data_IF_554555060228
#
_entry.id   IF_554555060228
#
_cell.length_a   1.000
_cell.length_b   1.000
_cell.length_c   1.000
_cell.angle_alpha   90.00
_cell.angle_beta   90.00
_cell.angle_gamma   90.00
#
_symmetry.space_group_name_H-M   'P 1'
#
loop_
_entity.id
_entity.type
_entity.pdbx_description
1 polymer ?
#
# COMPACT_ATOMS: atom_id res chain seq x y z
N UNK A 1 22.99 0.91 17.42
CA UNK A 1 22.85 1.05 17.08
C UNK A 1 22.15 1.71 17.49
N UNK A 2 22.12 2.22 17.68
CA UNK A 2 21.24 3.44 18.54
C UNK A 2 19.87 3.78 17.52
N UNK A 3 20.08 3.90 16.62
CA UNK A 3 18.96 4.71 15.82
C UNK A 3 18.22 3.48 15.59
N UNK A 4 17.00 2.86 16.57
CA UNK A 4 16.19 2.31 15.86
C UNK A 4 14.98 3.14 15.86
N UNK A 5 14.67 3.17 14.77
CA UNK A 5 13.70 3.96 14.17
C UNK A 5 12.33 3.63 15.49
N UNK A 6 11.48 4.31 15.67
CA UNK A 6 10.08 4.45 16.70
C UNK A 6 8.89 3.27 15.36
N UNK A 7 9.59 3.23 14.13
CA UNK A 7 8.75 2.60 13.07
C UNK A 7 9.60 1.74 12.03
N UNK A 8 8.57 0.57 11.99
CA UNK A 8 9.18 -0.59 11.14
C UNK A 8 8.52 -0.74 10.19
N UNK A 9 9.11 -0.47 8.95
CA UNK A 9 8.27 -1.13 7.71
C UNK A 9 8.12 -2.60 6.97
N UNK A 10 7.36 -3.05 6.61
CA UNK A 10 7.02 -3.99 6.13
C UNK A 10 6.28 -4.82 4.88
N UNK A 11 7.02 -5.49 4.20
CA UNK A 11 6.42 -5.35 2.80
C UNK A 11 5.28 -6.55 3.38
N UNK A 12 4.53 -6.95 2.48
CA UNK A 12 3.51 -8.09 2.88
C UNK A 12 3.78 -9.14 2.12
N UNK A 13 3.74 -10.33 2.66
CA UNK A 13 4.46 -11.46 2.09
C UNK A 13 3.93 -12.45 2.74
N UNK A 14 2.77 -12.29 3.28
CA UNK A 14 2.36 -13.79 3.29
C UNK A 14 0.84 -13.12 3.77
N UNK A 15 0.00 -14.52 3.56
CA UNK A 15 -1.62 -14.16 4.11
C UNK A 15 -1.98 -13.92 5.62
N UNK A 16 -0.68 -13.85 6.16
CA UNK A 16 -1.58 -13.00 7.82
C UNK A 16 -0.62 -11.67 7.43
N UNK A 17 0.26 -11.19 6.80
CA UNK A 17 0.15 -9.93 7.05
C UNK A 17 -0.73 -9.28 5.79
N UNK A 18 -1.28 -9.91 4.78
CA UNK A 18 -2.51 -9.42 4.47
C UNK A 18 -3.75 -9.20 4.88
N UNK A 19 -3.69 -10.04 5.90
CA UNK A 19 -4.97 -10.27 6.76
C UNK A 19 -4.72 -8.59 7.17
N UNK A 20 -4.13 -8.56 8.26
CA UNK A 20 -3.67 -7.17 8.93
C UNK A 20 -3.45 -6.17 8.23
N UNK A 21 -3.35 -6.07 6.56
CA UNK A 21 -3.40 -4.84 6.30
C UNK A 21 -4.71 -4.21 5.77
N UNK A 22 -5.79 -5.41 6.09
CA UNK A 22 -7.07 -5.35 5.55
C UNK A 22 -7.73 -4.79 6.99
N UNK A 23 -7.24 -5.35 7.71
CA UNK A 23 -7.93 -5.05 9.15
C UNK A 23 -7.71 -3.45 9.79
N UNK A 24 -6.66 -2.77 9.11
CA UNK A 24 -5.97 -1.65 9.83
C UNK A 24 -7.13 -0.68 9.68
N UNK A 25 -7.89 -0.82 8.54
CA UNK A 25 -9.30 0.96 8.37
C UNK A 25 -9.90 0.09 9.40
N UNK A 26 -10.18 -0.96 9.96
CA UNK A 26 -11.29 -1.17 10.64
C UNK A 26 -11.06 -0.66 11.60
N UNK A 27 -9.86 -0.76 12.07
CA UNK A 27 -9.48 -0.39 14.00
C UNK A 27 -9.75 1.02 14.16
N UNK A 28 -8.82 1.79 12.61
CA UNK A 28 -8.70 3.14 13.22
C UNK A 28 -10.31 4.07 13.18
N UNK A 29 -10.96 3.29 11.83
CA UNK A 29 -12.42 3.65 11.74
C UNK A 29 -13.31 3.58 12.50
N UNK A 30 -12.90 2.71 14.11
CA UNK A 30 -14.10 1.78 14.52
C UNK A 30 -14.89 3.05 15.09
N UNK A 31 -15.88 2.67 15.20
CA UNK A 31 -17.26 3.47 16.02
C UNK A 31 -17.49 4.82 14.98
N UNK A 32 -16.79 4.95 14.02
CA UNK A 32 -17.10 5.66 12.90
C UNK A 32 -18.44 5.55 11.91
N UNK A 33 -19.46 6.45 12.17
CA UNK A 33 -20.57 5.84 11.84
C UNK A 33 -20.88 5.78 9.79
N UNK A 34 -20.17 6.98 9.73
CA UNK A 34 -19.73 7.69 8.32
C UNK A 34 -18.72 6.46 7.45
N UNK A 35 -18.05 5.48 8.02
CA UNK A 35 -17.21 5.08 6.79
C UNK A 35 -18.06 3.40 6.56
N UNK A 36 -17.83 3.25 5.59
CA UNK A 36 -18.62 2.23 4.90
C UNK A 36 -17.38 1.30 5.18
N UNK A 37 -17.46 -0.18 5.69
CA UNK A 37 -16.17 -1.31 5.50
C UNK A 37 -16.27 -1.73 4.33
N UNK A 38 -15.16 -1.80 3.37
CA UNK A 38 -15.32 -2.52 2.06
C UNK A 38 -15.43 -3.64 2.39
N UNK A 39 -15.84 -4.89 1.47
CA UNK A 39 -15.55 -6.42 2.17
C UNK A 39 -14.34 -6.82 1.44
N UNK A 40 -13.61 -7.32 2.39
CA UNK A 40 -12.09 -8.05 2.55
C UNK A 40 -12.05 -8.47 0.89
N UNK A 41 -13.12 -9.50 0.78
CA UNK A 41 -13.21 -10.21 -0.81
C UNK A 41 -12.43 -9.13 -1.88
N UNK A 42 -13.34 -8.09 -1.97
CA UNK A 42 -13.04 -7.24 -2.91
C UNK A 42 -11.89 -6.88 -2.85
N UNK A 43 -11.61 -6.06 -1.59
CA UNK A 43 -9.43 -5.73 -1.75
C UNK A 43 -8.45 -6.60 -1.97
N UNK A 44 -8.90 -8.00 -1.92
CA UNK A 44 -7.84 -9.15 -2.15
C UNK A 44 -8.41 -9.19 -3.06
N UNK A 45 -9.23 -9.46 -4.33
CA UNK A 45 -10.04 -9.81 -5.71
C UNK A 45 -8.74 -8.64 -6.46
N UNK A 46 -8.53 -7.20 -5.86
CA UNK A 46 -8.08 -6.13 -6.83
C UNK A 46 -6.08 -7.11 -6.72
N UNK A 47 -5.41 -7.15 -5.99
CA UNK A 47 -4.47 -8.18 -5.46
C UNK A 47 -4.22 -9.03 -6.13
N UNK A 48 -5.28 -10.02 -6.82
CA UNK A 48 -4.73 -11.61 -7.33
C UNK A 48 -4.58 -11.75 -8.48
N UNK A 49 -3.80 -11.62 -9.40
CA UNK A 49 -3.39 -11.62 -11.04
C UNK A 49 -4.17 -12.71 -11.63
N UNK A 50 -5.05 -13.63 -10.85
CA UNK A 50 -5.56 -14.37 -11.28
C UNK A 50 -7.76 -13.78 -11.52
N UNK A 51 -7.40 -12.94 -10.54
CA UNK A 51 -9.21 -12.21 -10.48
C UNK A 51 -9.08 -10.91 -10.81
N UNK A 52 -7.88 -10.59 -11.24
CA UNK A 52 -7.36 -8.72 -11.81
C UNK A 52 -6.78 -9.12 -12.94
N UNK A 53 -7.97 -8.62 -14.18
CA UNK A 53 -7.41 -9.14 -15.46
C UNK A 53 -6.09 -7.71 -15.53
N UNK A 54 -6.19 -6.48 -14.84
CA UNK A 54 -4.81 -5.63 -15.26
C UNK A 54 -3.48 -6.27 -14.33
N UNK A 55 -3.83 -6.76 -13.46
CA UNK A 55 -2.51 -7.62 -12.75
C UNK A 55 -1.54 -8.52 -13.53
N UNK A 56 -2.94 -8.73 -14.77
CA UNK A 56 -1.49 -9.52 -16.03
C UNK A 56 -0.54 -9.14 -16.68
N UNK A 57 -0.43 -7.78 -17.12
CA UNK A 57 0.63 -7.05 -17.43
C UNK A 57 1.03 -5.77 -16.17
N UNK A 58 1.33 -6.25 -15.38
CA UNK A 58 1.49 -4.87 -14.28
C UNK A 58 1.96 -5.93 -13.16
N UNK A 59 2.75 -4.75 -12.17
CA UNK A 59 2.91 -5.53 -11.14
C UNK A 59 2.16 -4.37 -9.30
N UNK A 60 2.16 -5.16 -8.44
CA UNK A 60 1.37 -4.51 -6.90
C UNK A 60 2.12 -4.71 -5.75
N UNK A 61 2.29 -3.60 -4.80
CA UNK A 61 3.48 -4.18 -3.94
C UNK A 61 2.56 -3.42 -2.87
N UNK A 62 2.78 -4.54 -1.45
CA UNK A 62 2.00 -3.80 -0.21
C UNK A 62 2.89 -3.49 0.87
N UNK A 63 2.75 -2.71 1.39
CA UNK A 63 3.45 -2.46 2.88
C UNK A 63 2.79 -2.07 4.45
N UNK A 64 3.05 -2.24 5.19
CA UNK A 64 2.60 -2.33 6.74
C UNK A 64 3.72 -1.20 7.42
N UNK A 65 3.31 -0.17 8.29
CA UNK A 65 4.40 -0.08 9.53
C UNK A 65 4.01 -0.14 10.87
N UNK A 66 4.99 -0.81 11.78
CA UNK A 66 4.36 -1.27 12.95
C UNK A 66 5.31 0.13 13.97
N UNK A 67 4.74 -0.04 15.02
CA UNK A 67 5.52 0.96 16.13
C UNK A 67 6.36 0.03 16.80
N UNK A 68 6.98 0.67 18.00
CA UNK A 68 7.44 -0.08 18.89
C UNK A 68 6.84 -1.29 19.13
N UNK A 69 5.52 -1.56 19.84
CA UNK A 69 4.59 -2.47 20.52
C UNK A 69 4.18 -3.51 19.67
N UNK A 70 5.04 -3.91 18.44
CA UNK A 70 4.62 -4.32 17.40
C UNK A 70 2.92 -4.33 16.58
N UNK A 71 2.06 -2.77 16.90
CA UNK A 71 1.32 -2.47 16.12
C UNK A 71 1.51 -2.28 14.81
N UNK A 72 0.46 -2.43 14.09
CA UNK A 72 0.32 -1.71 13.01
C UNK A 72 -0.15 -0.73 12.72
N UNK A 73 0.45 0.66 12.07
CA UNK A 73 0.09 1.92 12.65
C UNK A 73 -0.64 2.51 10.99
N UNK A 74 -0.20 1.87 9.46
CA UNK A 74 0.06 2.41 8.61
C UNK A 74 -0.03 1.17 7.46
N UNK A 75 -0.40 1.50 6.27
CA UNK A 75 -0.48 0.69 4.92
C UNK A 75 -0.69 1.60 3.67
N UNK A 76 -0.07 0.99 2.74
CA UNK A 76 -0.21 1.23 1.32
C UNK A 76 0.12 -0.02 0.03
N UNK A 77 -0.38 0.93 -0.95
CA UNK A 77 0.28 -0.41 -2.24
C UNK A 77 0.79 0.40 -2.99
N UNK A 78 1.27 0.30 -3.78
CA UNK A 78 1.88 0.65 -5.02
C UNK A 78 1.58 0.09 -6.36
N UNK A 79 1.03 0.09 -7.17
CA UNK A 79 1.56 -0.82 -8.64
C UNK A 79 1.15 0.47 -9.66
N UNK A 80 1.45 -0.69 -10.64
CA UNK A 80 1.39 -0.16 -12.25
C UNK A 80 0.80 -1.02 -13.00
N UNK A 81 0.35 -0.91 -14.30
CA UNK A 81 0.05 -1.62 -15.27
C UNK A 81 1.26 -1.04 -16.86
N UNK A 82 1.82 -2.11 -17.02
CA UNK A 82 2.47 -1.69 -18.47
C UNK A 82 1.92 -1.39 -19.43
N UNK A 83 0.43 -1.96 -19.62
CA UNK A 83 -0.59 -1.39 -21.54
C UNK A 83 -0.76 -0.38 -20.44
N UNK A 84 -1.05 0.40 -19.49
CA UNK A 84 -1.44 1.94 -19.59
C UNK A 84 0.26 2.97 -19.42
N UNK A 85 1.15 2.16 -19.08
CA UNK A 85 2.37 2.77 -18.68
C UNK A 85 2.93 3.27 -20.37
N UNK A 86 2.26 1.93 -21.29
CA UNK A 86 2.92 2.29 -22.46
C UNK A 86 2.04 3.40 -23.43
N UNK A 87 0.51 3.57 -23.07
CA UNK A 87 -0.10 4.36 -24.24
C UNK A 87 0.67 6.02 -23.43
N UNK A 88 0.88 6.30 -22.35
CA UNK A 88 1.07 7.08 -21.58
C UNK A 88 2.50 7.50 -22.23
N UNK A 89 3.06 9.03 -22.35
CA UNK A 89 3.81 9.57 -22.59
C UNK A 89 5.17 9.58 -21.52
N UNK A 90 4.92 9.56 -20.23
CA UNK A 90 5.94 9.12 -19.52
C UNK A 90 5.22 8.39 -18.51
N UNK A 91 6.17 6.89 -17.95
CA UNK A 91 5.70 6.39 -17.50
C UNK A 91 5.07 6.07 -16.10
N UNK A 92 4.19 6.17 -15.83
CA UNK A 92 3.10 6.13 -14.57
C UNK A 92 3.08 5.10 -13.88
N UNK A 93 3.27 5.31 -12.47
CA UNK A 93 2.13 4.22 -11.95
C UNK A 93 1.24 4.64 -10.38
N UNK A 94 0.81 4.04 -9.47
CA UNK A 94 0.01 4.65 -8.72
C UNK A 94 -0.33 4.22 -7.59
N UNK A 95 -0.41 4.89 -6.03
CA UNK A 95 -0.30 4.30 -5.14
C UNK A 95 -2.12 4.09 -4.55
N UNK A 96 -2.48 3.50 -3.44
CA UNK A 96 -3.49 3.66 -3.27
C UNK A 96 -4.05 2.99 -1.40
N UNK A 97 -4.97 2.49 -1.33
CA UNK A 97 -5.16 2.00 -0.08
C UNK A 97 -4.57 2.35 1.25
N UNK A 98 -4.04 3.70 1.13
CA UNK A 98 -3.41 4.46 1.94
C UNK A 98 -4.55 4.67 3.19
N UNK A 99 -3.97 4.35 4.08
CA UNK A 99 -4.85 4.95 5.90
C UNK A 99 -3.41 4.53 6.86
N UNK A 100 -3.40 5.81 7.55
CA UNK A 100 -2.35 6.04 8.55
C UNK A 100 -2.95 6.75 9.83
N UNK A 101 -2.14 6.59 10.85
CA UNK A 101 -2.52 7.03 12.14
C UNK A 101 -1.83 8.82 11.94
N UNK A 102 -2.59 9.58 12.93
CA UNK A 102 -2.19 10.66 12.79
C UNK A 102 -0.46 11.14 13.10
N UNK A 103 0.11 10.47 12.14
CA UNK A 103 1.69 10.89 12.41
C UNK A 103 2.37 10.74 10.89
N UNK A 104 2.82 12.15 10.88
CA UNK A 104 3.73 12.41 9.52
C UNK A 104 4.95 11.52 9.34
N UNK A 105 5.56 11.14 10.28
CA UNK A 105 6.45 9.97 10.00
C UNK A 105 6.36 8.72 9.63
N UNK A 106 5.32 8.41 9.86
CA UNK A 106 4.51 7.22 8.94
C UNK A 106 4.01 7.55 7.92
N UNK A 107 3.62 8.56 7.30
CA UNK A 107 2.82 8.92 6.09
C UNK A 107 4.11 8.78 5.22
N UNK A 108 5.25 9.39 5.92
CA UNK A 108 6.39 9.34 5.37
C UNK A 108 7.30 8.43 4.24
N UNK A 109 7.08 7.39 5.54
CA UNK A 109 7.86 6.26 5.82
C UNK A 109 6.93 5.17 4.11
N UNK A 110 6.07 5.21 4.28
CA UNK A 110 5.00 4.77 3.07
C UNK A 110 5.37 5.46 2.05
N UNK A 111 5.24 6.53 2.01
CA UNK A 111 5.21 7.22 0.61
C UNK A 111 5.65 7.48 0.12
N UNK A 112 7.69 7.20 0.71
CA UNK A 112 8.78 6.85 0.41
C UNK A 112 8.92 5.41 -0.06
N UNK A 113 8.72 4.96 0.81
CA UNK A 113 8.64 3.02 -0.03
C UNK A 113 8.20 3.41 -1.17
N UNK A 114 6.40 3.97 -1.14
CA UNK A 114 6.38 3.19 -2.62
C UNK A 114 6.79 4.22 -3.65
N UNK A 115 7.46 5.18 -3.48
CA UNK A 115 8.01 5.84 -4.67
C UNK A 115 9.45 5.18 -5.19
N UNK A 116 10.19 4.85 -3.95
CA UNK A 116 11.28 4.29 -3.83
C UNK A 116 11.01 2.99 -5.27
N UNK A 117 10.06 2.21 -4.69
CA UNK A 117 9.46 1.36 -5.88
C UNK A 117 9.20 1.53 -7.10
N UNK A 118 8.26 2.45 -7.50
CA UNK A 118 7.74 2.83 -8.85
C UNK A 118 9.45 3.35 -9.22
N UNK A 119 10.05 4.10 -8.83
CA UNK A 119 11.57 4.55 -9.21
C UNK A 119 11.92 3.75 -9.83
N UNK A 120 12.20 2.50 -9.17
CA UNK A 120 12.97 1.49 -9.07
C UNK A 120 12.83 1.05 -10.48
N UNK A 121 11.29 0.52 -11.03
CA UNK A 121 10.03 -0.22 -12.21
C UNK A 121 10.12 1.22 -13.29
N UNK A 122 10.99 2.09 -12.79
CA UNK A 122 11.35 3.14 -13.95
C UNK A 122 9.94 4.21 -14.23
N UNK A 123 8.80 4.02 -12.99
CA UNK A 123 7.93 4.28 -13.08
C UNK A 123 7.70 6.12 -12.42
N UNK A 124 9.09 6.79 -12.50
CA UNK A 124 9.19 7.74 -11.23
C UNK A 124 8.37 9.37 -11.69
N UNK A 125 8.07 9.22 -13.16
CA UNK A 125 7.20 10.83 -13.53
C UNK A 125 6.29 10.87 -13.22
N UNK A 126 5.25 9.78 -12.62
CA UNK A 126 3.93 10.46 -11.84
C UNK A 126 3.70 8.97 -11.05
N UNK A 127 3.34 9.64 -9.63
CA UNK A 127 2.03 8.91 -9.03
C UNK A 127 1.02 9.15 -8.78
N UNK A 128 0.17 8.02 -8.69
CA UNK A 128 -1.74 8.35 -8.25
C UNK A 128 -1.94 7.94 -7.25
N UNK A 129 -2.63 8.26 -6.59
CA UNK A 129 -3.20 7.82 -5.22
C UNK A 129 -4.70 7.21 -5.60
#
# INVERSE_FOLDING_TARGET
MANKSKYTLQEVTSPQLAREFLNLPKRIYKGNRNWVCPLDEDIEKVFDPARNPLFGDGEAIRWLVRNRKNEVVGRIAAFYNREQAAIEEQPTGGCGFFEVINDQEVADLLFDAARMWLASRGKIGRAHV
#
